data_IF_023695923890
#
_entry.id   IF_023695923890
#
_cell.length_a   1.000
_cell.length_b   1.000
_cell.length_c   1.000
_cell.angle_alpha   90.00
_cell.angle_beta   90.00
_cell.angle_gamma   90.00
#
_symmetry.space_group_name_H-M   'P 1'
#
loop_
_entity.id
_entity.type
_entity.pdbx_description
1 polymer ?
#
# COMPACT_ATOMS: atom_id res chain seq x y z
N UNK A 1 61.54 13.40 -26.69
CA UNK A 1 62.30 12.78 -27.71
C UNK A 1 62.80 11.36 -27.27
N UNK A 2 62.32 10.35 -28.29
CA UNK A 2 62.61 8.88 -27.95
C UNK A 2 61.57 8.01 -26.91
N UNK A 3 61.08 7.03 -27.64
CA UNK A 3 60.39 5.63 -27.19
C UNK A 3 59.60 5.33 -28.32
N UNK A 4 60.02 4.67 -29.17
CA UNK A 4 60.42 3.18 -29.75
C UNK A 4 58.89 2.45 -29.66
N UNK A 5 58.66 1.95 -30.96
CA UNK A 5 57.49 1.35 -31.32
C UNK A 5 58.46 -0.81 -31.43
N UNK A 6 57.25 -1.39 -30.85
CA UNK A 6 57.37 -2.61 -30.75
C UNK A 6 56.13 -3.51 -31.55
N UNK A 7 56.30 -3.82 -32.99
CA UNK A 7 54.85 -4.94 -33.19
C UNK A 7 55.44 -6.31 -32.87
N UNK A 8 54.25 -6.89 -32.81
CA UNK A 8 54.61 -8.50 -32.58
C UNK A 8 53.42 -9.34 -32.96
N UNK A 9 53.11 -9.63 -34.32
CA UNK A 9 52.12 -10.38 -35.41
C UNK A 9 52.30 -11.77 -34.55
N UNK A 10 51.33 -12.99 -34.69
CA UNK A 10 50.84 -13.44 -34.91
C UNK A 10 49.67 -14.22 -34.79
N UNK A 11 49.55 -15.13 -35.71
CA UNK A 11 48.00 -16.24 -36.88
C UNK A 11 47.56 -16.73 -35.76
N UNK A 12 46.63 -17.44 -36.69
CA UNK A 12 45.49 -18.25 -35.40
C UNK A 12 45.53 -19.93 -35.77
N UNK A 13 44.71 -20.18 -34.72
CA UNK A 13 44.38 -21.54 -34.55
C UNK A 13 43.20 -22.08 -34.13
N UNK A 14 42.71 -22.73 -34.94
CA UNK A 14 41.51 -22.95 -35.26
C UNK A 14 40.79 -24.55 -34.43
N UNK A 15 39.98 -23.94 -34.35
CA UNK A 15 38.67 -25.33 -34.01
C UNK A 15 38.76 -26.06 -32.49
N UNK A 16 37.49 -27.19 -31.90
CA UNK A 16 36.93 -27.69 -31.68
C UNK A 16 37.63 -28.10 -30.88
N UNK A 17 36.77 -28.26 -29.63
CA UNK A 17 36.13 -29.30 -28.74
C UNK A 17 35.77 -29.15 -27.33
N UNK A 18 34.94 -28.94 -26.54
CA UNK A 18 34.11 -28.68 -25.50
C UNK A 18 32.52 -29.18 -25.65
N UNK A 19 32.22 -30.59 -25.87
CA UNK A 19 30.87 -30.93 -25.76
C UNK A 19 30.70 -31.40 -24.31
N UNK A 20 29.56 -31.08 -23.76
CA UNK A 20 29.41 -31.79 -22.30
C UNK A 20 29.83 -31.48 -20.99
N UNK A 21 29.52 -30.62 -19.85
CA UNK A 21 29.19 -30.60 -19.55
C UNK A 21 28.42 -29.42 -18.38
N UNK A 22 27.75 -29.10 -18.13
CA UNK A 22 26.61 -28.56 -16.95
C UNK A 22 25.19 -28.86 -17.21
N UNK A 23 24.85 -29.10 -16.23
CA UNK A 23 23.55 -28.93 -15.55
C UNK A 23 22.42 -30.15 -15.44
N UNK A 24 22.64 -30.77 -14.36
CA UNK A 24 21.81 -31.95 -13.73
C UNK A 24 21.68 -30.91 -12.64
N UNK A 25 20.61 -29.79 -12.70
CA UNK A 25 19.35 -29.52 -11.69
C UNK A 25 18.57 -30.30 -11.92
N UNK A 26 17.92 -31.33 -10.87
CA UNK A 26 16.79 -32.10 -10.71
C UNK A 26 16.00 -30.90 -10.12
N UNK A 27 14.66 -30.56 -11.11
CA UNK A 27 13.61 -29.95 -11.07
C UNK A 27 12.99 -30.31 -9.99
N UNK A 28 13.09 -30.48 -8.51
CA UNK A 28 11.97 -31.27 -7.72
C UNK A 28 10.31 -30.12 -8.09
N UNK A 29 9.75 -31.60 -8.84
CA UNK A 29 8.16 -30.90 -8.74
C UNK A 29 7.94 -30.84 -8.30
N UNK A 30 7.52 -29.28 -8.01
CA UNK A 30 6.76 -28.84 -7.40
C UNK A 30 5.10 -29.62 -6.73
N UNK A 31 4.32 -30.18 -6.18
CA UNK A 31 3.56 -30.84 -5.58
C UNK A 31 2.46 -29.81 -5.34
N UNK A 32 1.45 -29.53 -6.14
CA UNK A 32 0.64 -28.71 -5.86
C UNK A 32 -0.86 -28.80 -4.64
N UNK A 33 -0.15 -28.61 -3.63
CA UNK A 33 -0.67 -29.38 -2.19
C UNK A 33 -2.27 -28.61 -2.06
N UNK A 34 -2.20 -26.98 -2.21
CA UNK A 34 -3.85 -26.65 -2.45
C UNK A 34 -4.36 -25.88 -3.64
N UNK A 35 -5.23 -26.47 -3.91
CA UNK A 35 -6.27 -25.20 -4.98
C UNK A 35 -6.38 -24.05 -4.09
N UNK A 36 -6.17 -23.15 -4.59
CA UNK A 36 -6.72 -21.57 -3.92
C UNK A 36 -7.79 -21.24 -4.92
N UNK A 37 -8.90 -21.28 -4.43
CA UNK A 37 -9.92 -20.67 -5.24
C UNK A 37 -9.87 -19.02 -4.77
N UNK A 38 -9.27 -18.63 -5.90
CA UNK A 38 -9.33 -16.43 -5.62
C UNK A 38 -11.10 -16.35 -6.11
N UNK A 39 -11.54 -16.20 -4.82
CA UNK A 39 -13.18 -15.94 -5.27
C UNK A 39 -12.65 -14.54 -5.36
N UNK A 40 -13.46 -14.14 -6.61
CA UNK A 40 -13.47 -12.40 -6.53
C UNK A 40 -14.82 -12.11 -5.51
N UNK A 41 -13.85 -11.27 -4.54
CA UNK A 41 -14.94 -11.05 -3.56
C UNK A 41 -15.62 -9.22 -4.06
N UNK A 42 -16.67 -8.94 -4.28
CA UNK A 42 -16.55 -7.45 -4.71
C UNK A 42 -16.89 -6.59 -3.61
N UNK A 43 -16.94 -5.48 -3.43
CA UNK A 43 -16.67 -4.20 -2.53
C UNK A 43 -17.20 -4.63 -1.36
N UNK A 44 -16.56 -4.24 -0.10
CA UNK A 44 -17.03 -4.70 1.39
C UNK A 44 -18.26 -3.35 1.34
N UNK A 45 -19.78 -4.10 1.62
CA UNK A 45 -20.06 -2.69 1.90
C UNK A 45 -19.84 -2.01 3.16
N UNK A 46 -19.41 -0.76 3.08
CA UNK A 46 -18.92 -0.17 4.36
C UNK A 46 -20.33 0.48 4.76
N UNK A 47 -20.75 0.45 5.64
CA UNK A 47 -21.85 1.26 6.73
C UNK A 47 -20.96 2.34 7.24
N UNK A 48 -21.14 3.37 6.47
CA UNK A 48 -20.39 4.78 7.09
C UNK A 48 -21.90 5.02 7.83
N UNK A 49 -21.80 5.28 8.74
CA UNK A 49 -22.92 5.22 10.05
C UNK A 49 -23.23 6.20 10.00
N UNK A 50 -24.68 5.99 8.99
CA UNK A 50 -25.52 7.25 8.06
C UNK A 50 -26.32 7.81 9.98
N UNK A 51 -26.57 6.96 10.87
CA UNK A 51 -27.27 7.30 11.94
C UNK A 51 -26.23 7.68 12.65
N UNK A 52 -25.09 7.89 12.59
CA UNK A 52 -24.12 8.79 13.58
C UNK A 52 -23.85 10.33 12.67
N UNK A 53 -23.55 11.26 13.58
CA UNK A 53 -22.58 12.81 12.98
C UNK A 53 -21.70 12.44 11.53
N UNK A 54 -21.25 11.18 10.95
CA UNK A 54 -20.29 11.15 10.00
C UNK A 54 -20.95 11.03 8.98
N UNK A 55 -20.79 11.67 7.72
CA UNK A 55 -21.56 11.32 6.43
C UNK A 55 -19.83 11.67 5.57
N UNK A 56 -20.42 11.52 4.11
CA UNK A 56 -19.62 11.56 3.12
C UNK A 56 -19.39 12.99 3.23
N UNK A 57 -17.96 13.26 2.57
CA UNK A 57 -18.13 15.07 2.40
C UNK A 57 -18.79 15.39 1.70
N UNK A 58 -20.07 16.03 1.62
CA UNK A 58 -20.64 16.28 0.54
C UNK A 58 -20.78 17.47 0.10
N UNK A 59 -19.95 18.48 0.81
CA UNK A 59 -19.88 20.03 0.48
C UNK A 59 -18.81 20.25 -1.41
N UNK A 60 -18.15 19.12 -1.25
CA UNK A 60 -17.65 18.54 -3.28
C UNK A 60 -17.73 17.69 -3.53
N UNK A 61 -19.01 17.28 -4.59
CA UNK A 61 -19.31 16.47 -5.32
C UNK A 61 -18.18 15.45 -5.68
N UNK A 62 -16.25 15.81 -6.05
CA UNK A 62 -15.84 15.05 -6.38
C UNK A 62 -14.59 14.83 -5.56
N UNK A 63 -15.14 14.48 -4.17
CA UNK A 63 -14.03 13.50 -3.07
C UNK A 63 -14.85 12.44 -3.82
N UNK A 64 -13.75 11.17 -3.07
CA UNK A 64 -13.90 10.16 -3.16
C UNK A 64 -14.95 9.70 -1.96
N UNK A 65 -16.25 8.81 -1.94
CA UNK A 65 -17.15 8.50 -1.07
C UNK A 65 -16.18 7.71 0.46
N UNK A 66 -16.93 7.51 1.20
CA UNK A 66 -16.05 7.01 2.46
C UNK A 66 -16.10 5.29 1.66
N UNK A 67 -15.66 4.30 1.43
CA UNK A 67 -15.74 3.02 1.31
C UNK A 67 -14.56 2.27 1.59
N UNK A 68 -14.62 1.00 1.61
CA UNK A 68 -13.79 -0.24 1.31
C UNK A 68 -14.15 -0.92 0.69
N UNK A 69 -12.65 -1.87 0.10
CA UNK A 69 -12.60 -2.59 -0.69
C UNK A 69 -11.70 -3.82 0.12
N UNK A 70 -11.96 -5.24 -0.67
CA UNK A 70 -11.29 -6.26 -0.38
C UNK A 70 -10.25 -6.57 -1.27
N UNK A 71 -8.92 -6.09 -1.15
CA UNK A 71 -8.03 -6.72 -2.32
C UNK A 71 -7.32 -7.72 -1.74
N UNK A 72 -7.47 -9.17 -2.54
CA UNK A 72 -7.01 -10.14 -2.32
C UNK A 72 -7.00 -10.52 -0.61
N UNK A 73 -6.11 -10.36 0.29
CA UNK A 73 -6.11 -10.05 1.77
C UNK A 73 -5.78 -8.94 2.25
N UNK A 74 -5.71 -7.32 1.71
CA UNK A 74 -5.78 -6.72 2.68
C UNK A 74 -7.37 -5.39 1.99
N UNK A 75 -7.93 -5.23 3.36
CA UNK A 75 -9.21 -4.04 3.14
C UNK A 75 -8.23 -2.72 2.66
N UNK A 76 -8.80 -2.12 1.85
CA UNK A 76 -8.44 -0.66 1.53
C UNK A 76 -9.46 0.21 2.09
N UNK A 77 -9.64 0.99 2.90
CA UNK A 77 -10.15 1.87 3.18
C UNK A 77 -10.23 3.34 2.44
N UNK A 78 -11.06 3.84 2.30
CA UNK A 78 -11.07 5.03 1.23
C UNK A 78 -12.29 6.42 1.52
N UNK A 79 -11.74 7.45 1.02
CA UNK A 79 -12.98 8.66 1.15
C UNK A 79 -12.46 9.92 2.34
N UNK A 80 -13.60 10.55 2.22
CA UNK A 80 -13.42 11.76 3.02
C UNK A 80 -14.59 11.93 3.83
N UNK A 81 -14.67 11.71 5.18
CA UNK A 81 -16.03 12.07 5.75
C UNK A 81 -15.75 13.22 6.70
N UNK A 82 -16.94 13.64 7.00
CA UNK A 82 -17.28 14.73 7.65
C UNK A 82 -18.11 14.46 8.80
N UNK A 83 -17.75 15.30 9.86
CA UNK A 83 -18.25 15.61 10.98
C UNK A 83 -19.41 16.68 10.92
N UNK A 84 -20.86 16.09 11.36
CA UNK A 84 -21.72 17.01 11.12
C UNK A 84 -22.44 17.47 12.72
N UNK A 85 -21.98 16.61 13.48
CA UNK A 85 -22.35 16.76 15.08
C UNK A 85 -21.29 16.56 16.01
N UNK A 86 -20.95 17.28 17.02
CA UNK A 86 -19.67 17.29 17.64
C UNK A 86 -19.26 16.48 18.61
N UNK A 87 -20.34 14.99 18.81
CA UNK A 87 -19.85 14.04 19.95
C UNK A 87 -19.60 12.74 19.57
N UNK A 88 -19.14 11.68 18.59
CA UNK A 88 -19.27 10.62 17.78
C UNK A 88 -17.73 10.54 17.27
N UNK A 89 -17.18 9.78 17.77
CA UNK A 89 -15.70 9.30 17.24
C UNK A 89 -15.66 8.42 16.52
N UNK A 90 -16.34 7.60 16.25
CA UNK A 90 -16.82 6.61 14.94
C UNK A 90 -17.44 7.19 13.87
N UNK A 91 -16.14 7.07 12.78
CA UNK A 91 -16.36 7.36 11.77
C UNK A 91 -17.48 6.21 10.33
N UNK A 92 -16.51 4.99 11.06
CA UNK A 92 -17.52 4.18 10.01
C UNK A 92 -17.49 2.94 10.58
N UNK A 93 -18.11 1.70 10.08
CA UNK A 93 -18.33 0.51 10.21
C UNK A 93 -17.94 -0.45 9.46
N UNK A 94 -16.56 -1.34 9.21
CA UNK A 94 -16.40 -2.22 7.99
C UNK A 94 -17.34 -3.40 8.39
N UNK A 95 -17.93 -4.16 7.71
CA UNK A 95 -18.86 -5.30 7.92
C UNK A 95 -18.25 -6.34 7.78
N UNK A 96 -17.27 -7.24 9.02
CA UNK A 96 -17.59 -8.78 8.63
C UNK A 96 -16.56 -9.21 9.41
N UNK A 97 -16.67 -10.19 10.05
CA UNK A 97 -15.84 -11.59 11.22
C UNK A 97 -14.04 -11.57 9.63
N UNK A 98 -14.13 -11.54 8.63
CA UNK A 98 -13.29 -11.57 7.62
C UNK A 98 -12.47 -10.66 7.31
N UNK A 99 -13.07 -9.31 7.60
CA UNK A 99 -12.61 -8.07 6.96
C UNK A 99 -12.06 -7.49 8.10
N UNK A 100 -12.35 -8.12 9.53
CA UNK A 100 -11.55 -7.37 10.80
C UNK A 100 -10.12 -7.53 11.28
N UNK A 101 -9.55 -6.48 11.39
CA UNK A 101 -8.29 -7.05 11.94
C UNK A 101 -8.40 -7.52 13.01
N UNK A 102 -7.54 -8.45 13.32
CA UNK A 102 -7.54 -9.09 15.49
C UNK A 102 -7.12 -8.24 16.01
N UNK A 103 -6.66 -7.28 15.86
CA UNK A 103 -6.58 -6.12 17.18
C UNK A 103 -6.09 -4.72 16.51
N UNK A 104 -6.54 -4.01 17.62
CA UNK A 104 -6.61 -2.83 17.15
C UNK A 104 -5.29 -2.20 16.21
N UNK A 105 -5.46 -1.22 15.41
CA UNK A 105 -4.62 -0.46 14.83
C UNK A 105 -4.37 0.74 14.60
N UNK A 106 -3.69 1.46 14.39
CA UNK A 106 -3.50 2.95 14.72
C UNK A 106 -2.79 3.80 13.16
N UNK A 107 -3.49 4.52 12.54
CA UNK A 107 -3.10 5.55 11.35
C UNK A 107 -2.99 6.84 11.48
N UNK A 108 -1.58 7.47 10.79
CA UNK A 108 -1.83 9.09 10.88
C UNK A 108 -3.09 9.87 9.55
N UNK A 109 -3.64 10.08 9.13
CA UNK A 109 -4.32 10.34 8.53
C UNK A 109 -4.47 12.10 8.25
N UNK A 110 -5.01 12.88 7.07
CA UNK A 110 -5.31 14.49 7.02
C UNK A 110 -7.00 14.55 7.61
N UNK A 111 -6.68 15.38 8.48
CA UNK A 111 -8.15 15.87 8.86
C UNK A 111 -7.88 17.96 8.64
N UNK A 112 -9.30 18.44 9.02
CA UNK A 112 -9.45 19.72 8.86
C UNK A 112 -10.36 20.48 9.43
N UNK A 113 -10.70 21.38 9.34
CA UNK A 113 -11.49 22.70 9.78
C UNK A 113 -12.65 22.98 8.89
N UNK A 114 -13.82 23.32 9.24
CA UNK A 114 -15.15 23.25 7.99
C UNK A 114 -14.63 24.73 7.28
N UNK A 115 -14.31 25.06 6.19
CA UNK A 115 -13.87 26.18 5.48
C UNK A 115 -12.29 26.70 5.79
N UNK A 116 -11.70 25.70 7.01
CA UNK A 116 -10.49 26.40 7.37
C UNK A 116 -9.51 26.24 6.22
N UNK A 117 -8.15 26.67 6.45
CA UNK A 117 -6.70 26.73 6.01
C UNK A 117 -5.97 25.55 6.59
N UNK A 118 -6.49 25.51 7.91
CA UNK A 118 -5.71 24.34 9.24
C UNK A 118 -5.74 22.95 8.34
N UNK A 119 -4.88 22.20 8.27
CA UNK A 119 -4.99 20.97 8.55
C UNK A 119 -4.07 20.64 9.76
N UNK A 120 -4.67 19.55 9.97
CA UNK A 120 -4.01 18.58 11.37
C UNK A 120 -3.99 16.97 10.94
N UNK A 121 -2.52 16.28 11.63
CA UNK A 121 -2.65 14.42 12.01
C UNK A 121 -3.86 14.26 12.64
N UNK A 122 -4.90 13.68 12.15
CA UNK A 122 -5.92 12.42 12.97
C UNK A 122 -5.22 10.98 13.30
N UNK A 123 -5.29 10.70 14.40
CA UNK A 123 -4.83 9.38 14.99
C UNK A 123 -6.40 8.78 14.25
N UNK A 124 -6.29 8.11 13.08
CA UNK A 124 -7.52 6.86 13.00
C UNK A 124 -7.19 5.60 13.37
N UNK A 125 -8.05 4.93 14.55
CA UNK A 125 -8.16 3.77 15.17
C UNK A 125 -8.85 2.84 14.26
N UNK A 126 -8.54 1.80 13.62
CA UNK A 126 -9.30 0.50 13.24
C UNK A 126 -9.15 -0.46 14.05
N UNK A 127 -10.51 -0.92 14.71
CA UNK A 127 -10.90 -1.58 16.04
C UNK A 127 -10.72 -3.26 15.38
N UNK A 128 -11.13 -3.75 16.44
CA UNK A 128 -10.93 -5.83 16.25
C UNK A 128 -12.58 -6.27 16.03
N UNK A 129 -13.17 -5.34 15.75
CA UNK A 129 -14.60 -5.58 15.24
C UNK A 129 -15.30 -4.63 14.30
N UNK A 130 -13.66 -3.76 13.41
CA UNK A 130 -14.26 -3.19 11.95
C UNK A 130 -14.48 -1.80 12.49
N UNK A 131 -14.97 -1.40 13.44
CA UNK A 131 -14.85 -0.31 13.67
C UNK A 131 -13.65 0.82 13.43
N UNK A 132 -13.65 2.00 12.50
CA UNK A 132 -13.37 3.40 12.37
C UNK A 132 -13.63 4.36 13.27
N UNK A 133 -12.58 5.01 14.00
CA UNK A 133 -12.70 6.11 14.82
C UNK A 133 -11.57 6.93 14.80
N UNK A 134 -12.14 8.29 14.75
CA UNK A 134 -10.65 9.30 14.96
C UNK A 134 -10.67 9.45 16.55
N UNK A 135 -9.47 9.70 17.11
CA UNK A 135 -9.42 9.90 18.40
C UNK A 135 -9.20 11.80 18.36
N UNK A 136 -9.55 12.52 17.44
CA UNK A 136 -9.45 14.16 17.50
C UNK A 136 -10.80 14.61 17.92
N UNK A 137 -11.15 15.65 18.82
CA UNK A 137 -12.07 16.18 19.04
C UNK A 137 -13.09 17.21 18.12
N UNK A 138 -11.65 17.97 17.46
CA UNK A 138 -12.47 19.16 16.73
C UNK A 138 -12.47 18.83 15.30
N UNK A 139 -12.44 17.67 15.17
CA UNK A 139 -12.32 17.47 13.63
C UNK A 139 -14.20 17.60 12.62
N UNK A 140 -13.77 18.33 11.77
CA UNK A 140 -15.00 18.60 10.60
C UNK A 140 -14.94 17.82 9.75
N UNK A 141 -13.52 17.39 9.09
CA UNK A 141 -13.75 16.10 8.66
C UNK A 141 -12.19 15.76 8.55
N UNK A 142 -11.94 13.97 8.19
CA UNK A 142 -11.08 13.64 7.88
C UNK A 142 -10.49 12.27 6.49
N UNK A 143 -9.90 12.30 6.15
CA UNK A 143 -9.40 11.33 5.29
C UNK A 143 -8.95 9.95 5.67
N UNK A 144 -9.84 9.21 4.90
CA UNK A 144 -9.42 7.60 5.16
C UNK A 144 -9.06 7.07 3.78
N UNK A 145 -8.34 7.68 3.13
CA UNK A 145 -7.87 6.88 1.69
C UNK A 145 -6.10 6.82 2.20
N UNK A 146 -6.01 5.82 1.66
CA UNK A 146 -4.58 5.07 2.18
C UNK A 146 -4.09 4.32 3.45
N UNK A 147 -5.62 4.42 4.30
CA UNK A 147 -5.81 3.23 5.52
C UNK A 147 -6.38 2.36 4.80
N UNK A 148 -5.01 0.89 5.22
CA UNK A 148 -5.05 -0.30 4.69
C UNK A 148 -4.39 -1.45 5.71
N UNK A 149 -5.28 -2.24 6.10
CA UNK A 149 -4.67 -3.01 6.90
C UNK A 149 -5.15 -4.98 6.24
N UNK A 150 -3.98 -5.49 6.56
CA UNK A 150 -4.05 -6.95 5.85
C UNK A 150 -5.36 -7.78 7.27
N UNK A 151 -6.12 -9.10 6.14
CA UNK A 151 -6.74 -9.81 6.50
C UNK A 151 -5.92 -10.93 7.45
N UNK A 152 -6.61 -11.78 8.08
CA UNK A 152 -5.68 -12.74 8.16
C UNK A 152 -4.39 -13.03 9.19
N UNK A 153 -3.22 -13.92 8.92
CA UNK A 153 -1.83 -13.93 9.93
C UNK A 153 -0.72 -13.38 9.45
N UNK A 154 -0.02 -12.59 9.55
CA UNK A 154 1.17 -11.91 9.37
C UNK A 154 2.01 -12.99 10.25
N UNK A 155 3.65 -12.79 9.51
CA UNK A 155 4.70 -12.81 9.99
C UNK A 155 5.57 -12.16 11.02
N UNK A 156 5.89 -12.59 12.40
CA UNK A 156 5.89 -11.48 13.64
C UNK A 156 7.28 -10.79 13.13
N UNK A 157 7.55 -9.93 13.48
CA UNK A 157 8.55 -8.24 12.60
C UNK A 157 9.48 -8.52 13.91
N UNK A 158 10.81 -8.86 13.69
CA UNK A 158 11.97 -8.93 14.45
C UNK A 158 12.21 -7.62 14.82
N UNK A 159 11.69 -7.25 16.19
CA UNK A 159 11.82 -6.03 16.58
C UNK A 159 13.50 -5.96 17.79
N UNK A 160 14.15 -4.61 16.92
CA UNK A 160 15.43 -4.37 18.07
C UNK A 160 15.01 -4.46 19.45
N UNK A 161 16.36 -4.63 19.81
CA UNK A 161 16.77 -4.46 21.45
C UNK A 161 16.22 -3.33 22.09
N UNK A 162 15.53 -3.30 22.81
CA UNK A 162 14.37 -2.54 23.57
C UNK A 162 13.40 -1.90 23.14
N UNK A 163 12.42 -2.58 21.84
CA UNK A 163 11.65 -2.57 21.54
C UNK A 163 10.49 -3.68 21.72
N UNK A 164 9.53 -3.71 21.96
CA UNK A 164 8.42 -5.16 22.75
C UNK A 164 7.18 -4.59 21.79
N UNK A 165 6.33 -5.57 21.54
CA UNK A 165 5.10 -5.12 21.44
C UNK A 165 4.42 -4.31 22.36
N UNK A 166 3.64 -3.38 22.29
CA UNK A 166 2.94 -2.50 22.68
C UNK A 166 1.69 -3.44 23.79
N UNK A 167 1.19 -4.46 23.28
CA UNK A 167 0.06 -5.19 23.89
C UNK A 167 -1.40 -4.34 24.36
N UNK A 168 -1.73 -4.75 25.00
CA UNK A 168 -3.45 -4.16 25.62
C UNK A 168 -4.19 -3.73 24.27
N UNK A 169 -4.26 -5.19 23.98
CA UNK A 169 -5.86 -4.91 22.84
C UNK A 169 -4.83 -4.37 21.03
N UNK A 170 -3.76 -3.37 21.20
CA UNK A 170 -3.10 -3.44 20.23
C UNK A 170 -2.20 -4.64 19.38
N UNK A 171 -2.37 -4.25 17.92
CA UNK A 171 -2.00 -5.16 16.63
C UNK A 171 -0.16 -5.48 17.04
N UNK A 172 0.19 -6.54 17.31
CA UNK A 172 1.67 -6.86 17.58
C UNK A 172 2.04 -6.56 16.76
N UNK A 173 3.56 -6.15 16.61
CA UNK A 173 4.74 -5.98 14.64
C UNK A 173 4.45 -7.05 14.25
N UNK A 174 4.13 -7.13 13.08
CA UNK A 174 3.88 -7.93 12.08
C UNK A 174 4.44 -7.31 10.29
N UNK A 175 4.61 -8.26 9.89
CA UNK A 175 4.98 -8.14 8.27
C UNK A 175 3.81 -9.15 7.42
N UNK A 176 3.46 -8.52 5.93
CA UNK A 176 2.68 -9.46 5.32
C UNK A 176 3.44 -8.87 3.93
N UNK A 177 3.35 -10.27 3.04
CA UNK A 177 3.47 -9.87 1.93
C UNK A 177 2.02 -10.16 1.11
N UNK A 178 2.14 -9.39 -0.28
CA UNK A 178 0.95 -9.34 -1.42
C UNK A 178 1.33 -9.17 -2.78
N UNK A 179 1.65 -10.20 -3.56
CA UNK A 179 2.09 -10.29 -4.49
C UNK A 179 3.96 -9.34 -4.20
N UNK A 180 3.94 -8.77 -4.93
CA UNK A 180 5.45 -7.56 -4.95
C UNK A 180 5.01 -6.82 -3.56
N UNK A 181 4.13 -6.96 -2.56
CA UNK A 181 3.90 -5.06 -1.57
C UNK A 181 4.07 -5.45 -0.66
N UNK A 182 4.78 -4.92 0.46
CA UNK A 182 5.57 -5.49 1.72
C UNK A 182 4.42 -4.21 2.92
N UNK A 183 3.86 -4.82 3.58
CA UNK A 183 3.12 -4.37 4.43
C UNK A 183 3.92 -4.60 5.98
N UNK A 184 3.91 -3.34 6.73
CA UNK A 184 4.75 -3.74 8.42
C UNK A 184 3.32 -2.63 9.04
N UNK A 185 3.09 -3.45 10.14
CA UNK A 185 1.67 -3.33 11.24
C UNK A 185 2.16 -3.31 12.11
N UNK A 186 1.35 -3.03 13.46
CA UNK A 186 1.34 -3.29 14.32
C UNK A 186 2.37 -2.05 15.01
N UNK A 187 1.67 -2.12 16.83
CA UNK A 187 2.48 -1.52 17.52
C UNK A 187 3.43 -1.42 18.52
N UNK A 188 4.96 -0.87 18.54
CA UNK A 188 6.08 -1.35 18.96
C UNK A 188 6.46 -0.04 19.95
N UNK A 189 6.35 -0.85 21.17
CA UNK A 189 6.68 0.00 22.54
C UNK A 189 7.96 0.18 22.38
N UNK A 190 9.05 1.40 23.11
CA UNK A 190 10.41 1.68 23.33
C UNK A 190 10.48 3.10 23.31
N UNK A 191 11.75 3.41 23.54
CA UNK A 191 12.42 4.59 23.38
C UNK A 191 12.58 4.71 21.87
N UNK A 192 11.72 5.96 21.59
CA UNK A 192 11.74 6.50 20.43
C UNK A 192 12.23 7.97 20.12
N UNK A 193 13.70 7.68 20.23
CA UNK A 193 14.60 8.99 19.26
C UNK A 193 14.95 8.89 18.03
N UNK A 194 15.52 9.91 17.27
CA UNK A 194 15.71 10.12 16.24
C UNK A 194 17.08 8.90 16.13
N UNK A 195 17.21 8.12 14.90
CA UNK A 195 18.06 7.05 14.50
C UNK A 195 17.47 6.06 15.48
N UNK A 196 16.58 5.90 16.17
CA UNK A 196 16.44 4.61 16.92
C UNK A 196 16.32 3.37 15.98
N UNK A 197 16.43 2.31 16.09
CA UNK A 197 16.31 0.69 15.58
C UNK A 197 15.12 0.49 15.66
N UNK A 198 14.31 -0.02 15.24
CA UNK A 198 12.90 0.10 15.79
C UNK A 198 12.65 -1.52 15.47
N UNK A 199 12.90 -2.16 13.99
CA UNK A 199 12.53 -3.73 13.63
C UNK A 199 13.26 -3.75 12.59
N UNK A 200 14.19 -4.93 12.01
CA UNK A 200 14.08 -5.68 10.94
C UNK A 200 13.18 -6.66 10.39
N UNK A 201 13.15 -6.28 8.75
CA UNK A 201 12.84 -7.56 8.20
C UNK A 201 13.74 -7.90 7.44
N UNK A 202 13.64 -9.18 6.72
CA UNK A 202 14.76 -9.95 5.86
C UNK A 202 14.73 -8.93 4.60
N UNK A 203 16.48 -9.21 4.04
CA UNK A 203 16.70 -8.39 2.87
C UNK A 203 15.93 -9.03 1.78
N UNK A 204 15.45 -9.77 1.31
CA UNK A 204 14.70 -10.20 0.23
C UNK A 204 13.48 -9.44 0.53
N UNK A 205 12.30 -9.04 1.83
CA UNK A 205 12.06 -7.40 1.79
C UNK A 205 12.15 -6.48 1.72
N UNK A 206 13.19 -6.47 1.86
CA UNK A 206 13.61 -4.81 1.69
C UNK A 206 13.49 -3.65 0.52
N UNK A 207 12.59 -2.86 0.51
CA UNK A 207 12.75 -2.37 -0.55
C UNK A 207 14.00 -1.86 -1.18
N UNK A 208 13.96 -1.48 -2.58
CA UNK A 208 15.40 -1.27 -3.65
C UNK A 208 16.17 -0.24 -3.13
N UNK A 209 15.68 0.92 -2.62
CA UNK A 209 15.68 2.16 -2.25
C UNK A 209 15.11 2.49 -0.79
N UNK A 210 15.93 3.46 0.09
CA UNK A 210 15.55 3.99 1.06
C UNK A 210 13.71 4.53 0.98
N UNK A 211 13.09 4.20 1.74
CA UNK A 211 11.44 4.72 1.51
C UNK A 211 11.38 5.21 3.24
N UNK A 212 10.55 6.36 3.29
CA UNK A 212 9.89 7.43 3.95
C UNK A 212 8.69 7.41 4.46
N UNK A 213 8.27 7.12 5.70
CA UNK A 213 6.82 7.30 6.13
C UNK A 213 6.53 8.30 7.00
N UNK A 214 4.99 8.51 7.16
CA UNK A 214 4.50 9.07 8.05
C UNK A 214 3.62 8.10 9.29
N UNK A 215 4.22 8.14 10.66
CA UNK A 215 3.79 7.24 11.05
C UNK A 215 3.05 7.62 11.71
N UNK A 216 1.90 7.03 12.69
CA UNK A 216 1.08 7.77 13.82
C UNK A 216 1.73 7.77 15.20
N UNK A 217 2.12 8.46 15.82
CA UNK A 217 2.43 8.88 17.22
C UNK A 217 1.20 9.55 18.42
N UNK A 218 0.42 9.21 18.41
CA UNK A 218 -0.86 9.60 19.59
C UNK A 218 -1.05 10.90 18.67
N UNK A 219 -1.49 11.93 19.00
CA UNK A 219 -1.85 13.66 18.44
C UNK A 219 -0.59 13.74 17.60
N UNK A 220 0.43 13.53 17.47
CA UNK A 220 1.60 13.77 16.60
C UNK A 220 1.99 12.56 15.76
N UNK A 221 3.10 12.78 15.19
CA UNK A 221 3.68 11.83 14.18
C UNK A 221 5.06 11.63 14.28
N UNK A 222 5.46 10.67 14.09
CA UNK A 222 6.56 10.21 13.54
C UNK A 222 7.17 9.64 11.95
N UNK A 223 8.52 10.34 12.09
CA UNK A 223 9.17 9.92 10.67
C UNK A 223 9.23 8.71 10.79
N UNK A 224 9.06 7.21 9.73
CA UNK A 224 9.60 5.92 10.17
C UNK A 224 10.43 5.62 8.59
N UNK A 225 11.69 5.58 8.58
CA UNK A 225 12.49 5.06 7.27
C UNK A 225 12.60 3.36 6.88
N UNK A 226 12.07 2.54 5.77
CA UNK A 226 12.86 1.72 6.03
C UNK A 226 14.20 1.31 4.97
N UNK A 227 14.93 1.02 5.18
CA UNK A 227 16.80 1.07 4.40
C UNK A 227 16.32 0.01 2.89
N UNK A 228 17.48 -0.10 2.12
CA UNK A 228 17.42 -1.11 1.14
C UNK A 228 17.84 -2.29 2.06
N UNK A 229 18.69 -2.14 3.27
CA UNK A 229 19.34 -2.99 4.00
C UNK A 229 17.95 -3.86 4.93
N UNK A 230 16.62 -3.47 4.89
CA UNK A 230 15.73 -4.19 5.86
C UNK A 230 15.65 -3.41 7.16
N UNK A 231 16.73 -2.14 7.45
CA UNK A 231 16.31 -1.57 8.97
C UNK A 231 15.05 -1.08 9.22
N UNK A 232 14.22 -1.22 9.83
CA UNK A 232 13.43 -0.13 10.17
C UNK A 232 13.54 0.44 11.71
N UNK A 233 13.31 2.43 11.25
CA UNK A 233 14.26 3.30 11.89
C UNK A 233 13.32 4.61 12.08
N UNK A 234 12.77 4.89 13.48
CA UNK A 234 12.82 6.10 13.24
C UNK A 234 13.50 7.31 13.58
N UNK A 235 13.15 8.24 12.52
CA UNK A 235 14.19 8.83 12.11
C UNK A 235 13.80 10.33 12.76
N UNK A 236 12.34 10.73 13.46
CA UNK A 236 12.31 11.49 14.43
C UNK A 236 11.84 11.55 16.01
N UNK A 237 12.42 12.06 16.92
CA UNK A 237 11.83 12.03 18.12
C UNK A 237 9.95 11.74 18.21
N UNK A 238 9.60 10.56 19.53
CA UNK A 238 8.20 10.32 19.14
C UNK A 238 8.38 10.64 20.65
N UNK A 239 6.67 11.61 21.03
CA UNK A 239 6.65 11.96 22.16
C UNK A 239 5.80 10.41 23.35
N UNK A 240 5.37 9.77 22.92
CA UNK A 240 4.71 8.47 23.62
C UNK A 240 5.69 7.22 23.46
N UNK A 241 6.14 6.82 24.18
CA UNK A 241 7.53 5.66 24.09
C UNK A 241 6.64 4.61 23.03
N UNK A 242 6.22 4.52 22.14
CA UNK A 242 5.57 3.73 20.83
C UNK A 242 5.95 4.12 19.76
N UNK A 243 5.88 3.26 18.65
CA UNK A 243 5.68 4.08 17.09
C UNK A 243 4.74 3.32 16.22
N UNK A 244 3.63 3.52 15.58
CA UNK A 244 2.81 2.90 14.98
C UNK A 244 4.16 2.42 13.67
N UNK A 245 3.28 0.72 13.54
CA UNK A 245 3.88 0.50 12.03
C UNK A 245 2.85 0.65 11.44
N UNK A 246 1.75 0.80 11.16
CA UNK A 246 0.64 0.46 10.36
C UNK A 246 0.46 1.91 9.27
N UNK A 247 -0.26 1.34 8.10
CA UNK A 247 0.00 1.89 6.67
C UNK A 247 1.32 2.23 6.23
N UNK A 248 2.01 1.74 7.37
CA UNK A 248 3.93 0.88 6.02
C UNK A 248 3.34 0.27 4.97
N UNK A 249 3.53 0.77 3.56
CA UNK A 249 3.58 -0.38 2.82
C UNK A 249 4.55 0.22 1.85
N UNK A 250 4.81 -0.66 0.83
CA UNK A 250 5.81 -0.29 -0.50
C UNK A 250 5.74 -1.63 -1.50
N UNK A 251 6.17 -1.54 -2.74
CA UNK A 251 6.33 -2.58 -3.79
C UNK A 251 7.83 -2.73 -3.77
N UNK A 252 8.29 -3.95 -4.47
CA UNK A 252 9.67 -4.34 -3.96
C UNK A 252 10.14 -4.55 -5.36
N UNK A 253 8.71 -4.49 -6.58
CA UNK A 253 9.27 -4.24 -8.23
C UNK A 253 10.38 -3.41 -8.21
N UNK A 254 11.26 -3.36 -9.33
CA UNK A 254 11.66 -2.20 -9.82
C UNK A 254 10.68 -0.98 -9.77
N UNK A 255 10.96 0.45 -9.66
CA UNK A 255 10.75 1.30 -9.74
C UNK A 255 10.33 1.53 -11.68
N UNK A 256 8.81 1.79 -11.49
CA UNK A 256 8.59 2.96 -13.01
C UNK A 256 7.90 3.74 -12.47
N UNK A 257 9.37 4.69 -13.36
CA UNK A 257 9.67 5.97 -12.91
C UNK A 257 8.69 7.13 -13.12
N UNK A 258 7.99 8.20 -13.04
CA UNK A 258 7.22 9.23 -12.78
C UNK A 258 8.06 10.03 -13.46
N UNK A 259 8.26 11.16 -14.46
CA UNK A 259 8.74 12.04 -15.19
C UNK A 259 7.61 13.34 -14.35
N UNK A 260 8.56 14.43 -13.69
CA UNK A 260 8.10 15.36 -13.08
C UNK A 260 8.31 16.44 -12.91
N UNK A 261 9.30 16.23 -14.02
CA UNK A 261 10.43 17.61 -14.49
C UNK A 261 9.55 18.69 -15.14
N UNK A 262 8.73 18.56 -15.93
CA UNK A 262 7.89 19.52 -16.48
C UNK A 262 7.10 20.54 -15.37
N UNK A 263 7.38 20.23 -14.38
CA UNK A 263 6.30 20.67 -12.97
C UNK A 263 7.39 21.19 -11.62
N UNK A 264 8.84 21.06 -12.12
CA UNK A 264 9.51 21.48 -11.40
C UNK A 264 9.81 20.42 -9.60
N UNK A 265 9.81 19.67 -10.34
CA UNK A 265 10.10 18.60 -9.72
C UNK A 265 11.23 17.10 -9.65
N UNK A 266 11.94 16.53 -8.95
CA UNK A 266 12.57 15.69 -9.49
C UNK A 266 13.10 14.75 -8.59
N UNK A 267 13.49 13.65 -8.75
CA UNK A 267 13.95 12.33 -7.82
C UNK A 267 15.10 13.21 -6.79
N UNK A 268 14.80 12.87 -5.18
CA UNK A 268 15.89 13.30 -4.25
C UNK A 268 17.45 13.34 -4.65
N UNK A 269 17.55 11.85 -4.81
CA UNK A 269 18.78 10.97 -4.99
C UNK A 269 18.97 10.32 -3.39
N UNK A 270 20.75 10.54 -3.26
CA UNK A 270 21.17 10.24 -2.10
C UNK A 270 20.30 8.71 -1.40
N UNK A 271 20.55 8.15 -2.04
CA UNK A 271 19.90 6.42 -1.65
C UNK A 271 18.39 6.30 -1.43
N UNK A 272 17.70 7.37 -1.21
CA UNK A 272 16.56 7.66 -1.75
C UNK A 272 15.94 6.82 -2.47
N UNK A 273 14.53 5.75 -2.77
CA UNK A 273 13.99 5.49 -4.06
C UNK A 273 13.80 6.65 -4.54
N UNK A 274 13.63 6.44 -5.94
CA UNK A 274 12.86 7.98 -7.17
C UNK A 274 11.49 7.77 -7.10
N UNK A 275 11.02 8.85 -7.11
CA UNK A 275 9.57 8.66 -7.66
C UNK A 275 9.09 7.69 -8.81
N UNK A 276 7.90 6.97 -7.96
CA UNK A 276 7.42 5.97 -8.99
C UNK A 276 5.93 5.36 -8.96
N UNK A 277 5.37 5.03 -9.82
CA UNK A 277 3.52 4.59 -9.89
C UNK A 277 4.17 3.14 -10.30
N UNK A 278 3.67 2.08 -8.80
CA UNK A 278 3.44 0.64 -9.32
C UNK A 278 1.68 0.10 -9.16
N UNK A 279 0.97 -0.61 -9.97
CA UNK A 279 0.01 -1.38 -10.01
C UNK A 279 0.21 -2.89 -9.46
N UNK A 280 0.04 -3.10 -8.24
CA UNK A 280 -0.07 -4.96 -7.55
C UNK A 280 -1.69 -4.93 -7.35
N UNK A 281 -2.51 -6.30 -8.10
CA UNK A 281 -3.52 -6.45 -7.31
C UNK A 281 -5.04 -5.59 -7.67
N UNK A 282 -4.36 -4.58 -8.47
CA UNK A 282 -5.34 -3.59 -9.00
C UNK A 282 -5.49 -2.36 -8.21
N UNK A 283 -4.84 -2.07 -7.25
CA UNK A 283 -4.34 -1.24 -6.11
C UNK A 283 -3.23 -0.26 -6.28
N UNK A 284 -2.92 0.98 -7.16
CA UNK A 284 -1.87 1.55 -7.37
C UNK A 284 -1.17 2.74 -6.06
N UNK A 285 0.56 2.19 -6.35
CA UNK A 285 1.55 2.74 -5.28
C UNK A 285 1.54 3.98 -6.02
N UNK A 286 2.05 4.75 -5.44
CA UNK A 286 2.60 6.23 -5.47
C UNK A 286 3.36 5.85 -4.64
N UNK A 287 4.80 5.87 -4.73
CA UNK A 287 6.35 6.16 -3.59
C UNK A 287 7.06 6.72 -4.19
N UNK A 288 8.37 6.76 -3.18
CA UNK A 288 9.81 7.47 -3.69
C UNK A 288 9.45 8.70 -3.10
N UNK A 289 10.96 9.56 -2.92
CA UNK A 289 10.93 11.06 -2.38
C UNK A 289 11.46 11.84 -3.53
N UNK A 290 10.63 12.85 -3.56
CA UNK A 290 10.85 14.35 -4.66
C UNK A 290 11.28 15.50 -3.80
N UNK A 291 11.90 15.99 -4.65
CA UNK A 291 12.59 17.39 -4.12
C UNK A 291 12.42 18.06 -5.68
N UNK A 292 12.37 19.76 -4.79
CA UNK A 292 12.24 20.61 -6.01
C UNK A 292 13.54 20.71 -6.84
N UNK A 293 13.27 20.94 -8.04
CA UNK A 293 14.70 21.73 -8.97
C UNK A 293 14.00 22.52 -9.25
N UNK A 294 13.97 23.40 -9.08
CA UNK A 294 14.21 25.41 -9.21
C UNK A 294 13.56 25.99 -8.32
N UNK A 295 13.36 27.40 -8.57
CA UNK A 295 12.86 28.43 -8.00
C UNK A 295 11.45 28.00 -7.13
N UNK A 296 10.23 28.14 -8.00
CA UNK A 296 8.89 27.82 -8.29
C UNK A 296 8.23 26.47 -8.57
N UNK A 297 8.44 25.77 -7.43
CA UNK A 297 8.01 24.40 -7.78
C UNK A 297 6.60 24.71 -7.53
N UNK A 298 5.65 23.98 -8.75
CA UNK A 298 3.87 23.81 -8.88
C UNK A 298 3.50 23.13 -7.68
N UNK A 299 2.22 23.51 -7.59
CA UNK A 299 1.89 22.88 -6.43
C UNK A 299 1.36 21.48 -7.04
N UNK A 300 1.66 21.56 -8.37
CA UNK A 300 1.29 19.88 -9.17
C UNK A 300 2.57 19.14 -9.21
N UNK A 301 2.83 18.12 -8.89
CA UNK A 301 3.56 17.04 -8.61
C UNK A 301 4.03 16.37 -10.25
N UNK A 302 2.79 15.65 -10.64
CA UNK A 302 3.06 15.22 -12.02
C UNK A 302 1.44 14.86 -12.57
N UNK A 303 1.30 14.10 -13.37
CA UNK A 303 0.31 13.60 -14.04
C UNK A 303 0.24 12.13 -14.34
N UNK A 304 -0.93 11.30 -14.14
CA UNK A 304 -0.95 10.23 -13.88
C UNK A 304 -1.11 9.79 -15.54
N UNK A 305 -1.03 8.52 -15.80
CA UNK A 305 -1.35 7.51 -16.77
C UNK A 305 -2.82 7.48 -16.53
N UNK A 306 -3.80 7.04 -17.75
CA UNK A 306 -4.66 7.29 -17.61
C UNK A 306 -5.47 5.48 -17.06
N UNK A 307 -5.08 4.96 -17.51
CA UNK A 307 -5.13 3.56 -16.29
C UNK A 307 -5.01 3.55 -14.94
N UNK A 308 -4.38 4.40 -14.61
CA UNK A 308 -4.01 4.75 -13.15
C UNK A 308 -5.01 5.71 -12.43
N UNK A 309 -5.63 6.48 -12.90
CA UNK A 309 -6.57 7.78 -12.43
C UNK A 309 -7.53 6.86 -11.46
N UNK A 310 -8.09 7.62 -10.73
CA UNK A 310 -8.42 7.25 -9.81
C UNK A 310 -10.28 7.71 -10.27
N UNK A 311 -11.24 7.04 -9.71
CA UNK A 311 -12.56 7.95 -10.31
C UNK A 311 -13.09 9.05 -9.64
N UNK A 312 -12.69 9.25 -8.18
CA UNK A 312 -12.90 10.27 -7.17
C UNK A 312 -11.31 11.00 -7.03
N UNK A 313 -11.53 12.01 -6.55
CA UNK A 313 -10.30 12.66 -5.47
C UNK A 313 -10.12 12.03 -4.26
N UNK A 314 -9.01 11.64 -4.22
CA UNK A 314 -8.50 11.34 -2.98
C UNK A 314 -7.26 11.98 -2.48
N UNK A 315 -7.22 11.91 -0.83
CA UNK A 315 -6.68 12.34 0.08
C UNK A 315 -5.90 12.14 0.74
N UNK A 316 -4.54 12.35 0.77
CA UNK A 316 -3.68 11.54 1.64
C UNK A 316 -2.60 12.58 2.48
N UNK A 317 -2.17 11.74 3.63
CA UNK A 317 -1.09 12.61 4.82
C UNK A 317 0.20 12.23 4.23
N UNK A 318 1.06 13.07 3.91
CA UNK A 318 2.15 12.60 3.88
C UNK A 318 3.10 13.58 3.80
N UNK A 319 4.76 12.81 4.70
CA UNK A 319 6.02 13.43 5.17
C UNK A 319 6.52 14.68 3.90
N UNK A 320 6.91 15.69 4.68
CA UNK A 320 7.81 16.51 3.83
C UNK A 320 8.53 17.20 4.68
N UNK A 321 9.54 18.05 3.80
CA UNK A 321 10.70 18.69 5.13
C UNK A 321 10.03 19.92 5.91
N UNK A 322 9.05 20.57 5.52
CA UNK A 322 8.35 21.48 6.89
C UNK A 322 6.99 20.86 7.69
N UNK A 323 7.42 19.35 7.44
CA UNK A 323 6.36 18.46 8.42
C UNK A 323 5.30 17.78 7.36
N UNK A 324 3.92 17.38 7.72
CA UNK A 324 3.31 16.37 7.01
C UNK A 324 2.57 17.40 6.16
N UNK A 325 2.13 17.05 4.98
CA UNK A 325 1.47 17.65 3.84
C UNK A 325 0.20 16.86 2.92
N UNK A 326 -0.87 17.63 2.60
CA UNK A 326 -1.90 17.18 2.17
C UNK A 326 -1.57 16.57 0.26
N UNK A 327 -1.76 15.60 0.06
CA UNK A 327 -1.57 15.75 -0.91
C UNK A 327 -3.06 14.75 -1.79
N UNK A 328 -3.19 15.53 -2.98
CA UNK A 328 -4.35 15.23 -3.29
C UNK A 328 -4.24 14.54 -5.18
N UNK A 329 -5.12 13.24 -5.49
CA UNK A 329 -4.93 12.79 -6.46
C UNK A 329 -6.41 12.69 -7.07
N UNK A 330 -6.34 13.53 -8.21
CA UNK A 330 -7.92 13.90 -9.21
C UNK A 330 -7.67 13.03 -10.11
N UNK A 331 -9.58 12.90 -9.83
CA UNK A 331 -9.91 12.12 -11.19
C UNK A 331 -9.31 12.18 -12.94
N UNK A 332 -9.42 13.43 -13.09
CA UNK A 332 -8.14 13.91 -14.55
C UNK A 332 -7.04 13.81 -14.26
N UNK A 333 -6.37 12.55 -13.34
CA UNK A 333 -4.42 12.08 -12.94
C UNK A 333 -3.94 13.11 -12.86
N UNK A 334 -4.47 14.38 -12.26
CA UNK A 334 -3.08 15.28 -11.29
C UNK A 334 -3.10 14.73 -9.67
N UNK A 335 -1.67 14.79 -9.77
CA UNK A 335 -1.14 14.99 -8.19
C UNK A 335 -0.50 15.90 -7.86
N UNK A 336 -1.21 16.73 -6.91
CA UNK A 336 -0.83 18.07 -6.24
C UNK A 336 -0.47 17.86 -4.36
N UNK A 337 0.51 18.53 -3.99
CA UNK A 337 0.72 19.08 -2.75
C UNK A 337 0.10 19.96 -2.66
N UNK A 338 -0.83 20.14 -1.17
CA UNK A 338 -1.81 21.36 -0.86
C UNK A 338 -0.82 21.75 0.66
N UNK A 339 -0.58 23.10 0.15
CA UNK A 339 0.78 23.64 0.96
C UNK A 339 2.27 24.21 0.44
N UNK A 340 2.73 24.31 1.80
CA UNK A 340 4.22 24.23 1.19
C UNK A 340 5.29 23.18 1.62
N UNK A 341 5.50 22.19 0.77
CA UNK A 341 5.82 21.17 1.91
C UNK A 341 7.66 21.58 1.80
N UNK A 342 8.22 22.75 1.49
CA UNK A 342 9.63 22.89 1.72
C UNK A 342 10.25 22.54 0.61
N UNK A 343 11.59 21.76 0.91
CA UNK A 343 12.41 21.03 -0.11
C UNK A 343 11.92 20.18 -0.94
N UNK A 344 10.85 18.83 -0.13
CA UNK A 344 11.22 17.62 -0.58
C UNK A 344 9.37 17.28 0.11
N UNK A 345 8.98 16.17 -0.57
CA UNK A 345 7.85 15.84 -0.71
C UNK A 345 7.64 13.90 -0.53
N UNK A 346 7.37 13.23 0.51
CA UNK A 346 7.26 11.75 -0.05
C UNK A 346 5.94 11.50 -0.44
N UNK A 347 6.26 10.53 -1.74
CA UNK A 347 4.90 9.68 -2.36
C UNK A 347 4.63 8.40 -1.27
N UNK A 348 5.39 7.77 -0.75
CA UNK A 348 5.45 6.14 0.34
C UNK A 348 4.17 6.92 1.18
N UNK A 349 3.26 5.68 1.11
CA UNK A 349 1.89 5.51 1.95
C UNK A 349 0.60 6.20 1.32
N UNK A 350 0.86 6.54 -0.07
CA UNK A 350 -0.33 6.76 -1.23
C UNK A 350 -0.22 5.46 -1.86
N UNK A 351 -1.62 5.13 -1.88
CA UNK A 351 -2.05 3.72 -2.54
C UNK A 351 -3.65 3.75 -2.59
N UNK A 352 -4.64 3.70 -4.11
CA UNK A 352 -5.93 4.11 -3.71
C UNK A 352 -6.11 3.06 -5.18
N UNK A 353 -7.80 2.93 -5.24
CA UNK A 353 -8.09 1.68 -6.20
C UNK A 353 -8.50 2.92 -8.14
N UNK A 354 -7.83 2.85 -8.96
CA UNK A 354 -7.72 3.46 -10.18
C UNK A 354 -9.55 3.12 -9.98
N UNK A 355 -9.81 3.85 -12.31
CA UNK A 355 -10.66 3.86 -12.60
C UNK A 355 -11.64 2.26 -12.94
N UNK A 356 -10.82 1.92 -13.08
CA UNK A 356 -10.77 0.74 -13.96
C UNK A 356 -10.95 -0.89 -13.12
N UNK A 357 -10.27 -0.37 -11.86
CA UNK A 357 -10.80 -1.73 -11.19
C UNK A 357 -11.79 -1.33 -10.23
N UNK A 358 -13.04 0.20 -9.92
CA UNK A 358 -13.80 0.29 -9.78
C UNK A 358 -15.07 -0.09 -10.64
N UNK A 359 -15.25 -0.91 -11.85
CA UNK A 359 -15.88 -1.34 -12.66
C UNK A 359 -15.78 -2.72 -12.58
N UNK A 360 -15.18 -3.51 -11.82
CA UNK A 360 -15.28 -5.13 -11.69
C UNK A 360 -16.79 -4.92 -10.73
N UNK A 361 -17.49 -4.08 -10.36
CA UNK A 361 -18.72 -3.99 -9.20
C UNK A 361 -19.94 -4.02 -10.43
N UNK A 362 -19.71 -4.46 -11.17
CA UNK A 362 -21.27 -4.75 -12.45
C UNK A 362 -22.00 -5.60 -12.49
N UNK A 363 -21.67 -7.53 -12.61
CA UNK A 363 -21.79 -7.88 -12.76
C UNK A 363 -23.14 -8.74 -11.82
N UNK A 364 -24.25 -8.10 -11.60
CA UNK A 364 -25.17 -8.77 -11.28
C UNK A 364 -25.43 -10.53 -11.07
N UNK A 365 -24.40 -11.52 -10.54
CA UNK A 365 -24.73 -12.77 -10.83
C UNK A 365 -25.55 -13.14 -9.84
N UNK A 366 -26.80 -13.89 -10.07
CA UNK A 366 -28.34 -14.36 -9.77
C UNK A 366 -27.68 -14.92 -8.19
N UNK A 367 -28.74 -14.45 -8.06
CA UNK A 367 -29.29 -14.96 -6.23
C UNK A 367 -28.96 -16.58 -5.72
N UNK A 368 -29.05 -16.81 -5.00
CA UNK A 368 -28.54 -18.26 -4.49
C UNK A 368 -29.31 -19.57 -4.51
N UNK A 369 -30.09 -18.85 -5.90
CA UNK A 369 -31.23 -20.27 -6.20
C UNK A 369 -30.84 -20.43 -7.43
N UNK A 370 -29.84 -20.16 -8.17
CA UNK A 370 -29.17 -20.88 -9.28
C UNK A 370 -28.65 -21.40 -9.70
N UNK A 371 -27.30 -22.06 -8.82
CA UNK A 371 -26.16 -22.71 -8.92
C UNK A 371 -26.38 -23.87 -9.08
N UNK A 372 -27.67 -24.75 -8.93
CA UNK A 372 -27.58 -25.59 -9.34
C UNK A 372 -27.79 -26.15 -10.76
N UNK A 373 -27.51 -25.25 -11.89
CA UNK A 373 -27.86 -25.13 -12.98
C UNK A 373 -26.31 -24.95 -14.00
N UNK A 374 -25.24 -24.83 -13.42
CA UNK A 374 -24.35 -24.55 -14.19
C UNK A 374 -23.32 -25.71 -14.09
N UNK A 375 -23.47 -27.12 -13.56
CA UNK A 375 -23.10 -28.55 -13.99
C UNK A 375 -23.46 -29.13 -15.54
N UNK A 376 -24.14 -28.56 -16.51
CA UNK A 376 -24.25 -28.84 -18.02
C UNK A 376 -24.10 -28.63 -19.00
N UNK A 377 -23.26 -27.50 -19.16
CA UNK A 377 -22.53 -26.76 -20.31
C UNK A 377 -21.29 -27.48 -20.93
N UNK A 378 -21.79 -28.28 -21.38
CA UNK A 378 -20.57 -28.60 -22.55
C UNK A 378 -19.98 -27.56 -23.79
N UNK A 379 -19.61 -26.77 -23.38
CA UNK A 379 -18.79 -26.09 -24.47
C UNK A 379 -17.57 -25.11 -24.01
N UNK A 380 -16.45 -25.58 -24.53
CA UNK A 380 -15.18 -24.85 -24.12
C UNK A 380 -15.03 -23.79 -24.83
N UNK A 381 -14.61 -22.55 -24.04
CA UNK A 381 -14.18 -21.68 -24.75
C UNK A 381 -12.77 -21.64 -25.71
N UNK A 382 -13.03 -21.05 -27.23
CA UNK A 382 -11.69 -21.75 -28.03
C UNK A 382 -10.50 -21.65 -27.74
N UNK A 383 -10.06 -19.80 -26.80
CA UNK A 383 -9.23 -19.14 -26.21
C UNK A 383 -8.37 -20.27 -25.62
N UNK A 384 -9.06 -21.63 -25.00
CA UNK A 384 -8.08 -22.46 -23.95
C UNK A 384 -8.06 -24.36 -24.87
N UNK A 385 -8.09 -24.11 -25.97
CA UNK A 385 -7.62 -25.60 -26.44
C UNK A 385 -6.86 -25.72 -26.37
N UNK A 386 -6.58 -26.76 -25.47
CA UNK A 386 -4.77 -27.68 -25.80
C UNK A 386 -3.91 -27.08 -24.62
N UNK A 387 -4.43 -26.87 -23.61
CA UNK A 387 -3.83 -26.70 -22.15
C UNK A 387 -4.03 -28.06 -21.38
N UNK A 388 -3.25 -28.86 -20.39
CA UNK A 388 -4.09 -29.89 -19.50
C UNK A 388 -4.45 -28.76 -18.52
N UNK A 389 -6.23 -28.77 -18.51
CA UNK A 389 -6.77 -28.37 -17.58
C UNK A 389 -6.73 -28.84 -16.37
N UNK A 390 -6.33 -28.91 -15.39
CA UNK A 390 -5.96 -29.38 -13.88
C UNK A 390 -7.40 -29.35 -13.16
N UNK A 391 -8.47 -29.73 -13.50
CA UNK A 391 -9.52 -29.39 -12.68
C UNK A 391 -9.73 -29.82 -11.48
N UNK A 392 -9.90 -28.99 -10.56
CA UNK A 392 -10.44 -29.19 -9.08
C UNK A 392 -11.72 -30.05 -9.07
N UNK A 393 -11.70 -30.84 -8.01
CA UNK A 393 -13.22 -31.38 -8.03
C UNK A 393 -13.62 -31.44 -6.43
N UNK A 394 -14.68 -30.96 -6.22
CA UNK A 394 -15.29 -30.83 -4.87
C UNK A 394 -15.57 -32.44 -4.35
N UNK A 395 -15.04 -33.04 -3.24
CA UNK A 395 -15.37 -34.36 -2.75
C UNK A 395 -15.52 -34.17 -1.49
N UNK A 396 -16.85 -34.66 -0.90
CA UNK A 396 -17.53 -34.11 0.43
C UNK A 396 -16.64 -32.86 1.46
N UNK A 397 -17.34 -32.02 0.44
CA UNK A 397 -17.37 -30.13 0.63
C UNK A 397 -15.60 -29.48 0.64
N UNK A 398 -14.94 -30.56 -0.11
CA UNK A 398 -13.19 -29.61 0.11
C UNK A 398 -12.88 -29.69 -1.24
N UNK A 399 -12.34 -28.89 -1.87
CA UNK A 399 -11.84 -28.69 -3.37
C UNK A 399 -10.15 -29.68 -3.38
N UNK A 400 -10.31 -30.78 -3.85
CA UNK A 400 -9.24 -31.27 -4.26
C UNK A 400 -8.52 -30.91 -5.58
N UNK A 401 -7.30 -31.66 -6.16
CA UNK A 401 -7.10 -31.39 -7.31
C UNK A 401 -7.46 -32.94 -8.26
N UNK A 402 -8.09 -32.31 -9.19
CA UNK A 402 -8.33 -33.61 -9.89
C UNK A 402 -6.86 -33.95 -11.14
N UNK A 403 -7.33 -34.99 -11.19
CA UNK A 403 -6.46 -35.25 -12.74
C UNK A 403 -6.33 -35.10 -13.77
N UNK A 404 -5.41 -34.93 -14.86
CA UNK A 404 -5.52 -34.24 -15.88
C UNK A 404 -6.85 -34.48 -16.82
#
# INVERSE_FOLDING_TARGET
MQTRTRTRTLAPVLCAAALALFASSSAAAATPDTCFVAKKRGPIKVDVNKNAPWVDFESYSNYAPVDAVLVGRTVYLRGLAENRWDANKTIASVPSASSDPKARMIFSAVSGERGGSRLFNARVDVHDGGSVGSEVDRLTWVSLSGIAWPVGTGQPLTLATGFTAYGRGYRAPLRYGEGDVIRLTGLAKGTVKTNAHVASIPSSWAPPGRRIFLANNHEGFTRVDVFANGAVVAMSDAAHGWVSLDGIAYSTQPANPIDMTAYHWTAYGAGYAPPSINQSGGVVYLSGLAKRSGGVAYRQLFNLFDDVKPAKREVFWVLSANGPVRVDVFPDGKVEVQGDPGKWVSLDGISFLPKATAIATGVAFPTSSTIDQWGKANDPDPAFAGLPQWRCKEVGGKWVPGTP
#
